data_IF_019946908983
#
_entry.id   IF_019946908983
#
_cell.length_a   1.000
_cell.length_b   1.000
_cell.length_c   1.000
_cell.angle_alpha   90.00
_cell.angle_beta   90.00
_cell.angle_gamma   90.00
#
_symmetry.space_group_name_H-M   'P 1'
#
loop_
_entity.id
_entity.type
_entity.pdbx_description
1 polymer ?
#
# COMPACT_ATOMS: atom_id res chain seq x y z
N UNK A 1 7.82 -29.74 15.84
CA UNK A 1 7.76 -28.52 16.35
C UNK A 1 7.78 -27.72 14.79
N UNK A 2 6.86 -26.82 15.04
CA UNK A 2 5.87 -26.53 13.90
C UNK A 2 6.88 -24.80 14.00
N UNK A 3 8.01 -24.45 13.17
CA UNK A 3 8.62 -23.96 12.87
C UNK A 3 7.16 -22.75 12.09
N UNK A 4 6.61 -21.58 12.39
CA UNK A 4 5.68 -20.38 12.08
C UNK A 4 6.72 -19.79 11.16
N UNK A 5 6.51 -20.30 10.23
CA UNK A 5 7.58 -18.86 9.02
C UNK A 5 6.70 -17.64 9.23
N UNK A 6 7.93 -16.60 9.58
CA UNK A 6 7.85 -15.54 10.19
C UNK A 6 7.47 -14.63 8.78
N UNK A 7 6.09 -14.14 8.81
CA UNK A 7 5.93 -13.08 7.66
C UNK A 7 7.18 -12.35 7.54
N UNK A 8 7.75 -12.32 6.16
CA UNK A 8 8.43 -11.41 5.95
C UNK A 8 8.54 -9.97 6.20
N UNK A 9 8.94 -9.32 7.04
CA UNK A 9 8.71 -7.93 7.78
C UNK A 9 8.20 -6.86 6.94
N UNK A 10 8.04 -7.29 5.50
CA UNK A 10 7.53 -6.13 4.59
C UNK A 10 5.90 -5.96 4.65
N UNK A 11 5.21 -7.70 4.65
CA UNK A 11 3.84 -7.76 4.73
C UNK A 11 3.48 -7.80 6.36
N UNK A 12 4.12 -8.05 7.32
CA UNK A 12 3.73 -7.04 8.55
C UNK A 12 3.40 -5.74 8.24
N UNK A 13 4.70 -5.13 7.80
CA UNK A 13 4.89 -3.48 7.82
C UNK A 13 3.26 -3.09 6.98
N UNK A 14 2.61 -3.95 5.81
CA UNK A 14 1.72 -3.63 5.15
C UNK A 14 0.54 -3.79 5.85
N UNK A 15 0.44 -4.58 6.55
CA UNK A 15 -0.29 -5.05 7.64
C UNK A 15 -0.88 -4.35 8.23
N UNK A 16 0.22 -3.54 9.09
CA UNK A 16 0.16 -2.47 9.86
C UNK A 16 -0.40 -1.28 9.86
N UNK A 17 -0.58 -0.78 8.60
CA UNK A 17 -0.82 0.12 7.82
C UNK A 17 -2.77 0.54 8.13
N UNK A 18 -2.84 1.11 8.38
CA UNK A 18 -4.19 1.82 8.73
C UNK A 18 -4.49 2.72 7.45
N UNK A 19 -5.62 2.32 6.71
CA UNK A 19 -5.72 3.52 5.59
C UNK A 19 -6.54 4.22 6.12
N UNK A 20 -5.79 5.85 6.19
CA UNK A 20 -6.57 7.18 7.16
C UNK A 20 -7.73 7.62 6.01
N UNK A 21 -9.14 7.76 6.74
CA UNK A 21 -9.93 8.25 6.12
C UNK A 21 -9.69 9.68 6.51
N UNK A 22 -10.25 10.60 5.66
CA UNK A 22 -9.64 11.77 6.10
C UNK A 22 -10.93 12.83 5.24
N UNK A 23 -11.93 13.34 6.04
CA UNK A 23 -12.86 14.13 5.98
C UNK A 23 -12.31 15.08 4.49
N UNK A 24 -13.45 15.45 3.45
CA UNK A 24 -12.71 16.61 2.55
C UNK A 24 -13.07 17.98 3.63
N UNK A 25 -11.71 18.63 4.07
CA UNK A 25 -11.62 20.19 4.11
C UNK A 25 -11.60 21.04 3.07
N UNK A 26 -11.37 22.46 3.67
CA UNK A 26 -10.97 23.54 2.44
C UNK A 26 -10.43 23.14 1.42
N UNK A 27 -10.79 23.19 0.14
CA UNK A 27 -10.02 22.54 -1.64
C UNK A 27 -8.46 23.10 -1.28
N UNK A 28 -7.75 22.92 -1.26
CA UNK A 28 -6.18 23.51 -1.58
C UNK A 28 -5.75 24.28 -2.47
N UNK A 29 -5.54 25.55 -2.57
CA UNK A 29 -5.23 26.53 -3.27
C UNK A 29 -3.67 26.03 -4.44
N UNK A 30 -3.36 25.42 -3.48
CA UNK A 30 -1.98 24.74 -4.21
C UNK A 30 -1.80 23.46 -4.80
N UNK A 31 -2.24 23.48 -6.46
CA UNK A 31 -2.43 22.31 -7.33
C UNK A 31 -1.13 21.59 -7.01
N UNK A 32 0.27 22.12 -7.45
CA UNK A 32 1.59 22.00 -7.76
C UNK A 32 2.03 20.57 -6.54
N UNK A 33 1.56 21.23 -5.46
CA UNK A 33 2.27 20.18 -3.88
C UNK A 33 1.10 19.47 -4.12
N UNK A 34 0.13 19.43 -4.38
CA UNK A 34 -0.95 17.98 -4.59
C UNK A 34 -0.82 17.17 -5.43
N UNK A 35 -0.74 17.12 -6.23
CA UNK A 35 0.30 16.80 -7.57
C UNK A 35 1.72 15.95 -7.47
N UNK A 36 2.59 16.89 -6.33
CA UNK A 36 3.58 16.06 -6.12
C UNK A 36 3.35 15.25 -4.74
N UNK A 37 2.76 15.14 -4.03
CA UNK A 37 1.96 14.05 -2.75
C UNK A 37 1.04 12.96 -3.78
N UNK A 38 0.54 13.40 -4.78
CA UNK A 38 -0.02 12.43 -5.32
C UNK A 38 0.56 11.44 -5.74
N UNK A 39 1.71 12.00 -6.83
CA UNK A 39 2.73 11.31 -7.59
C UNK A 39 4.01 10.51 -6.53
N UNK A 40 4.12 11.18 -5.30
CA UNK A 40 4.96 10.41 -4.39
C UNK A 40 4.14 9.24 -3.75
N UNK A 41 2.90 9.26 -3.56
CA UNK A 41 2.39 7.98 -2.69
C UNK A 41 2.31 7.07 -4.05
N UNK A 42 1.81 7.46 -5.38
CA UNK A 42 1.58 6.58 -6.25
C UNK A 42 3.32 5.94 -6.34
N UNK A 43 3.84 6.18 -6.76
CA UNK A 43 5.48 5.86 -6.32
C UNK A 43 5.52 4.63 -5.91
N UNK A 44 5.77 5.02 -4.36
CA UNK A 44 5.86 4.16 -2.91
C UNK A 44 5.16 2.93 -3.40
N UNK A 45 3.51 3.00 -4.23
CA UNK A 45 2.68 1.70 -4.09
C UNK A 45 3.11 1.19 -5.46
N UNK A 46 3.26 1.56 -6.08
CA UNK A 46 3.63 1.16 -7.71
C UNK A 46 5.01 -0.05 -7.18
N UNK A 47 5.74 0.97 -6.77
CA UNK A 47 7.37 0.03 -6.51
C UNK A 47 7.13 -0.84 -5.58
N UNK A 48 6.45 -0.86 -4.40
CA UNK A 48 5.97 -2.39 -3.56
C UNK A 48 4.97 -2.97 -4.43
N UNK A 49 4.09 -2.82 -4.66
CA UNK A 49 3.43 -3.97 -5.87
C UNK A 49 3.94 -4.53 -6.65
N UNK A 50 5.37 -3.98 -7.69
CA UNK A 50 6.64 -4.51 -8.25
C UNK A 50 7.35 -6.10 -7.26
N UNK A 51 7.73 -5.13 -6.28
CA UNK A 51 8.55 -5.82 -5.10
C UNK A 51 7.95 -6.93 -4.62
N UNK A 52 6.75 -6.93 -4.46
CA UNK A 52 5.87 -8.02 -3.80
C UNK A 52 5.65 -9.35 -4.49
N UNK A 53 5.48 -8.91 -5.89
CA UNK A 53 5.30 -9.78 -6.85
C UNK A 53 6.47 -10.18 -7.46
N UNK A 54 7.49 -9.66 -7.95
CA UNK A 54 8.59 -10.18 -8.36
C UNK A 54 9.64 -11.17 -6.98
N UNK A 55 9.31 -10.44 -5.94
CA UNK A 55 10.26 -11.37 -4.99
C UNK A 55 9.54 -12.55 -4.20
N UNK A 56 8.02 -13.03 -4.61
CA UNK A 56 6.86 -13.56 -3.91
C UNK A 56 6.20 -14.48 -4.63
N UNK A 57 5.90 -13.85 -5.78
CA UNK A 57 4.66 -14.72 -7.16
C UNK A 57 5.37 -15.14 -8.17
N UNK A 58 6.46 -14.88 -8.25
CA UNK A 58 6.95 -15.81 -9.74
C UNK A 58 7.02 -17.34 -10.32
N UNK A 59 6.95 -18.38 -9.28
CA UNK A 59 6.76 -19.71 -9.44
C UNK A 59 5.47 -20.35 -8.25
N UNK A 60 4.46 -19.34 -7.95
CA UNK A 60 3.46 -19.91 -7.09
C UNK A 60 2.93 -20.35 -7.58
N UNK A 61 2.21 -21.79 -7.52
CA UNK A 61 1.43 -22.39 -7.76
C UNK A 61 -0.29 -21.75 -7.16
N UNK A 62 -1.19 -22.24 -7.84
CA UNK A 62 -2.66 -22.13 -7.78
C UNK A 62 -3.50 -22.29 -6.51
N UNK A 63 -2.71 -23.39 -5.94
CA UNK A 63 -3.32 -23.81 -4.80
C UNK A 63 -2.49 -23.31 -3.58
N UNK A 64 -1.59 -22.84 -3.63
CA UNK A 64 -0.78 -21.74 -2.52
C UNK A 64 -1.62 -20.35 -2.63
N UNK A 65 -2.29 -19.77 -3.44
CA UNK A 65 -2.99 -18.41 -3.53
C UNK A 65 -4.48 -18.49 -2.50
N UNK A 66 -4.73 -19.53 -2.28
CA UNK A 66 -6.26 -20.37 -1.51
C UNK A 66 -6.10 -21.31 -0.42
N UNK A 67 -4.30 -21.28 0.31
CA UNK A 67 -3.66 -21.74 1.63
C UNK A 67 -3.67 -20.43 2.08
N UNK A 68 -4.78 -19.78 3.64
CA UNK A 68 -4.57 -18.87 4.23
C UNK A 68 -3.03 -18.49 5.13
N UNK A 69 -2.65 -19.71 5.21
CA UNK A 69 -1.22 -19.81 5.66
C UNK A 69 -0.06 -20.11 4.75
N UNK A 70 -0.44 -19.91 3.25
CA UNK A 70 0.70 -19.98 2.37
C UNK A 70 0.94 -18.44 2.76
N UNK A 71 2.53 -17.76 2.21
CA UNK A 71 3.12 -16.94 1.57
C UNK A 71 2.61 -15.99 0.86
N UNK A 72 2.07 -17.02 -0.29
CA UNK A 72 1.28 -16.15 -1.52
C UNK A 72 0.32 -15.74 -1.29
N UNK A 73 -0.79 -16.09 -0.23
CA UNK A 73 -1.90 -15.77 0.07
C UNK A 73 -1.79 -14.50 0.71
N UNK A 74 -0.95 -14.30 1.77
CA UNK A 74 -0.29 -13.13 2.79
C UNK A 74 -0.18 -12.13 1.73
N UNK A 75 0.95 -12.37 0.58
CA UNK A 75 1.44 -11.16 -0.46
C UNK A 75 -0.21 -11.13 -0.77
N UNK A 76 -0.86 -11.52 -1.76
CA UNK A 76 -2.04 -11.11 -2.28
C UNK A 76 -2.81 -10.40 -1.34
N UNK A 77 -3.55 -10.42 0.02
CA UNK A 77 -3.95 -9.81 0.77
C UNK A 77 -3.54 -8.61 1.26
N UNK A 78 -1.87 -8.48 0.68
CA UNK A 78 -1.09 -7.21 1.18
C UNK A 78 -1.17 -6.32 -0.04
N UNK A 79 -1.23 -7.18 -1.33
CA UNK A 79 -1.49 -6.60 -2.52
C UNK A 79 -2.79 -5.85 -2.51
N UNK A 80 -3.81 -6.35 -2.14
CA UNK A 80 -5.57 -5.63 -2.20
C UNK A 80 -5.32 -5.01 -1.43
N UNK A 81 -4.35 -4.41 -0.53
CA UNK A 81 -4.23 -3.34 0.73
C UNK A 81 -3.94 -2.34 -0.18
N UNK A 82 -3.06 -2.59 -1.12
CA UNK A 82 -2.17 -1.56 -1.52
C UNK A 82 -2.96 -0.80 -2.57
N UNK A 83 -3.52 -1.73 -3.11
CA UNK A 83 -4.79 -1.76 -4.05
C UNK A 83 -6.14 -0.79 -3.46
N UNK A 84 -6.63 -0.91 -2.38
CA UNK A 84 -7.15 -0.07 -1.16
C UNK A 84 -6.49 1.56 -1.37
N UNK A 85 -5.34 1.38 -0.87
CA UNK A 85 -4.48 2.81 -0.46
C UNK A 85 -4.89 3.62 -1.62
N UNK A 86 -4.46 2.97 -3.20
CA UNK A 86 -4.22 3.48 -4.28
C UNK A 86 -5.79 4.05 -4.88
N UNK A 87 -6.85 3.76 -4.13
CA UNK A 87 -7.79 4.50 -4.56
C UNK A 87 -8.18 5.06 -3.92
N UNK A 88 -7.81 5.30 -2.49
CA UNK A 88 -7.73 6.82 -1.57
C UNK A 88 -6.93 7.75 -2.18
N UNK A 89 -5.84 7.14 -2.47
CA UNK A 89 -4.67 8.38 -3.22
C UNK A 89 -5.35 9.07 -4.37
N UNK A 90 -6.13 8.15 -5.16
CA UNK A 90 -7.01 9.02 -6.46
C UNK A 90 -8.25 9.64 -5.40
N UNK A 91 -8.74 9.05 -4.66
CA UNK A 91 -10.14 9.82 -4.65
C UNK A 91 -9.39 11.31 -3.63
N UNK A 92 -8.26 11.47 -2.93
CA UNK A 92 -8.01 12.70 -2.47
C UNK A 92 -7.41 13.37 -3.43
N UNK A 93 -7.05 13.19 -4.69
CA UNK A 93 -6.73 13.88 -5.32
C UNK A 93 -7.92 14.32 -6.10
N UNK A 94 -8.89 13.27 -6.47
CA UNK A 94 -10.39 14.16 -6.42
C UNK A 94 -11.01 15.04 -6.40
N UNK A 95 -10.79 14.82 -4.66
CA UNK A 95 -11.46 15.71 -3.88
C UNK A 95 -11.06 16.95 -3.50
N UNK A 96 -9.72 17.44 -4.20
CA UNK A 96 -8.59 18.20 -3.63
C UNK A 96 -7.99 18.42 -2.55
N UNK A 97 -8.20 17.47 -1.42
CA UNK A 97 -8.26 16.97 -0.05
C UNK A 97 -6.45 16.55 0.48
N UNK A 98 -5.75 18.02 0.45
CA UNK A 98 -4.39 17.58 0.52
C UNK A 98 -3.98 16.97 1.82
N UNK A 99 -4.92 17.45 2.53
CA UNK A 99 -4.69 16.64 3.77
C UNK A 99 -4.88 15.53 3.95
N UNK A 100 -5.54 14.21 3.74
CA UNK A 100 -5.79 12.96 2.90
C UNK A 100 -4.34 12.64 2.00
N UNK A 101 -4.00 13.11 0.87
CA UNK A 101 -2.31 13.01 0.39
C UNK A 101 -1.72 12.98 1.31
N UNK A 102 -1.37 14.26 1.90
CA UNK A 102 -0.28 13.72 3.38
C UNK A 102 -0.37 12.88 4.21
N UNK A 103 -2.11 12.94 4.64
CA UNK A 103 -1.91 11.28 5.77
C UNK A 103 -1.76 10.29 5.19
N UNK A 104 -1.79 10.11 3.77
CA UNK A 104 -1.62 8.89 3.14
C UNK A 104 0.02 8.86 2.92
N UNK A 105 1.06 9.59 2.38
CA UNK A 105 2.20 9.97 2.34
C UNK A 105 2.58 9.34 3.26
N UNK A 106 2.01 10.23 5.09
CA UNK A 106 3.08 9.76 6.55
C UNK A 106 3.01 8.45 6.56
N UNK A 107 2.03 7.55 6.17
CA UNK A 107 1.98 6.40 6.20
C UNK A 107 2.83 4.91 5.09
N UNK A 108 2.45 5.74 4.25
CA UNK A 108 3.27 4.55 3.42
C UNK A 108 4.81 5.21 3.57
N UNK A 109 5.53 6.28 4.06
CA UNK A 109 6.71 6.69 3.86
C UNK A 109 7.59 5.47 4.60
N UNK A 110 7.28 4.53 5.64
CA UNK A 110 7.95 3.55 6.21
C UNK A 110 8.10 2.15 5.14
N UNK A 111 7.35 2.30 4.02
CA UNK A 111 7.37 1.25 2.93
C UNK A 111 8.66 1.31 1.86
N UNK A 112 9.26 2.65 2.39
CA UNK A 112 10.56 3.29 1.01
C UNK A 112 11.65 2.47 1.46
N UNK A 113 12.07 2.40 2.60
CA UNK A 113 13.27 1.67 3.80
C UNK A 113 13.03 0.08 3.70
N UNK A 114 12.22 -0.68 2.50
CA UNK A 114 11.84 -2.17 2.79
C UNK A 114 12.89 -3.19 1.83
#
# INVERSE_FOLDING_TARGET
MACTAESPAVLSKIDAIQIPVVQNGSPSRDATAMNSLYQQNKSILDNMTLNLKTDYLLNVKTAEIFDEHSQAHQVYVSLSKLDQIRLMNHLYLKEQNVTGLQKLNDVLRPLINV
#
